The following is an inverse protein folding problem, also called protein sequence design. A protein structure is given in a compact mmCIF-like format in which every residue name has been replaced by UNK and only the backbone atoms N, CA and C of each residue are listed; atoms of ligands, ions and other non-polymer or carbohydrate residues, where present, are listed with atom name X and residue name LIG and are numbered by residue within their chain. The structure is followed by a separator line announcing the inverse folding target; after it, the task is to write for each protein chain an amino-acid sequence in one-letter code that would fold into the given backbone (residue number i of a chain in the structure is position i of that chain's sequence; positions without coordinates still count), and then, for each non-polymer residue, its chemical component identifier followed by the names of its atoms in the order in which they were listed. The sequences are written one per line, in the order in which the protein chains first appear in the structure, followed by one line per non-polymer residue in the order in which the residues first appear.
data_IF_473418225411
#
_entry.id   IF_473418225411
#
_cell.length_a   1.000
_cell.length_b   1.000
_cell.length_c   1.000
_cell.angle_alpha   90.00
_cell.angle_beta   90.00
_cell.angle_gamma   90.00
#
_symmetry.space_group_name_H-M   'P 1'
#
loop_
_entity.id
_entity.type
_entity.pdbx_description
1 polymer ?
#
# COMPACT_ATOMS: atom_id res chain seq x y z
N UNK A 1 31.36 -12.00 32.25
CA UNK A 1 30.82 -12.86 31.08
C UNK A 1 30.16 -11.65 30.13
N UNK A 2 30.09 -11.27 29.36
CA UNK A 2 29.19 -10.88 28.60
C UNK A 2 28.55 -12.17 27.11
N UNK A 3 27.21 -12.88 27.81
CA UNK A 3 26.98 -13.24 26.58
C UNK A 3 26.71 -12.40 25.71
N UNK A 4 27.60 -13.12 24.91
CA UNK A 4 27.23 -12.49 23.52
C UNK A 4 25.98 -13.02 22.64
N UNK A 5 24.83 -12.15 22.55
CA UNK A 5 23.90 -12.33 22.08
C UNK A 5 24.27 -12.53 20.80
N UNK A 6 23.95 -13.60 20.17
CA UNK A 6 24.35 -14.19 18.69
C UNK A 6 23.15 -13.22 18.63
N UNK A 7 23.03 -12.27 17.42
CA UNK A 7 21.73 -11.53 16.76
C UNK A 7 21.24 -12.67 15.62
N UNK A 8 20.39 -13.13 15.72
CA UNK A 8 19.19 -13.38 14.89
C UNK A 8 18.20 -13.09 13.83
N UNK A 9 18.39 -13.82 12.83
CA UNK A 9 17.17 -13.60 11.54
C UNK A 9 15.71 -12.92 12.30
N UNK A 10 15.30 -13.88 12.91
CA UNK A 10 14.07 -14.23 14.05
C UNK A 10 13.84 -12.68 15.21
N UNK A 11 15.14 -12.19 15.42
CA UNK A 11 15.09 -11.05 16.49
C UNK A 11 15.16 -9.74 15.60
N UNK A 12 15.88 -9.78 14.53
CA UNK A 12 15.57 -8.78 13.36
C UNK A 12 14.26 -8.88 12.73
N UNK A 13 13.49 -9.86 12.03
CA UNK A 13 12.29 -9.70 11.79
C UNK A 13 11.30 -9.40 12.71
N UNK A 14 11.40 -9.86 14.36
CA UNK A 14 10.54 -9.57 15.27
C UNK A 14 10.44 -7.82 15.27
N UNK A 15 11.94 -7.38 14.72
CA UNK A 15 11.73 -6.06 15.42
C UNK A 15 11.45 -5.06 14.03
N UNK A 16 11.34 -5.43 12.55
CA UNK A 16 10.67 -5.14 12.19
C UNK A 16 9.07 -5.30 11.73
N UNK A 17 8.52 -6.01 12.31
CA UNK A 17 7.00 -5.51 12.81
C UNK A 17 6.41 -4.73 13.50
N UNK A 18 7.82 -3.64 14.28
CA UNK A 18 7.31 -2.38 15.11
C UNK A 18 7.36 -1.39 13.54
N UNK A 19 7.89 -1.60 12.22
CA UNK A 19 7.95 -0.91 11.24
C UNK A 19 6.52 -0.93 10.41
N UNK A 20 5.98 -0.17 10.57
CA UNK A 20 4.57 0.62 9.69
C UNK A 20 4.93 1.02 8.53
N UNK A 21 3.85 0.68 6.84
CA UNK A 21 3.97 1.54 6.31
C UNK A 21 3.12 2.40 6.46
N UNK A 22 3.82 3.80 6.04
CA UNK A 22 2.46 4.77 6.65
C UNK A 22 1.58 5.44 5.72
N UNK A 23 1.47 4.57 4.29
CA UNK A 23 0.51 4.57 3.42
C UNK A 23 -0.48 3.61 3.87
N UNK A 24 -0.40 2.48 3.90
CA UNK A 24 -0.94 1.14 4.42
C UNK A 24 -1.60 1.04 5.82
N UNK A 25 -0.64 1.19 6.76
CA UNK A 25 -0.88 1.52 8.49
C UNK A 25 -0.81 0.25 9.02
N UNK A 26 0.38 -1.01 7.92
CA UNK A 26 0.86 -2.20 8.63
C UNK A 26 1.98 -2.62 8.70
N UNK A 27 2.35 -3.39 9.36
CA UNK A 27 3.97 -3.80 9.55
C UNK A 27 4.66 -4.16 8.41
N UNK A 28 5.38 -3.82 7.31
CA UNK A 28 6.26 -3.79 6.66
C UNK A 28 6.75 -5.45 6.58
N UNK A 29 6.55 -6.43 7.05
CA UNK A 29 6.67 -7.52 7.45
C UNK A 29 5.01 -8.44 6.82
N UNK A 30 3.98 -7.91 7.71
CA UNK A 30 2.98 -8.33 7.09
C UNK A 30 2.32 -7.80 5.55
N UNK A 31 3.10 -7.09 4.93
CA UNK A 31 3.00 -6.08 3.60
C UNK A 31 4.38 -7.14 2.46
N UNK A 32 4.53 -8.61 3.27
CA UNK A 32 6.31 -9.07 2.39
C UNK A 32 7.36 -8.09 1.73
N UNK A 33 7.01 -6.75 2.52
CA UNK A 33 7.98 -5.98 1.55
C UNK A 33 9.65 -6.27 2.03
N UNK A 34 10.11 -7.12 3.23
CA UNK A 34 11.08 -7.56 3.19
C UNK A 34 11.84 -8.47 2.26
N UNK A 35 12.57 -7.90 1.81
CA UNK A 35 13.32 -9.12 0.53
C UNK A 35 14.27 -9.76 1.54
N UNK A 36 15.13 -9.29 2.06
CA UNK A 36 16.44 -9.55 2.92
C UNK A 36 16.69 -9.38 4.04
N UNK A 37 17.68 -10.41 4.61
CA UNK A 37 18.07 -10.17 6.32
C UNK A 37 19.46 -10.72 6.02
N UNK A 38 20.16 -9.92 6.13
CA UNK A 38 21.73 -10.70 6.46
C UNK A 38 21.85 -10.14 7.59
N UNK A 39 23.37 -11.00 8.43
CA UNK A 39 23.97 -10.93 9.84
C UNK A 39 25.27 -11.18 8.97
N UNK A 40 25.91 -10.46 9.31
CA UNK A 40 27.81 -10.53 9.28
C UNK A 40 28.11 -9.98 10.64
N UNK A 41 28.43 -10.92 12.20
CA UNK A 41 28.99 -10.73 13.27
C UNK A 41 27.49 -9.75 13.83
N UNK A 42 28.20 -8.84 14.36
CA UNK A 42 26.81 -7.40 14.75
C UNK A 42 26.10 -6.77 13.56
N UNK A 43 27.04 -6.85 12.34
CA UNK A 43 26.36 -5.97 11.42
C UNK A 43 24.40 -6.47 10.87
N UNK A 44 24.53 -5.74 10.73
CA UNK A 44 23.03 -5.77 10.17
C UNK A 44 22.61 -5.38 8.77
N UNK A 45 21.98 -5.95 7.65
CA UNK A 45 21.64 -5.48 6.24
C UNK A 45 20.68 -5.96 5.74
N UNK A 46 19.01 -5.08 5.52
CA UNK A 46 18.15 -5.56 5.52
C UNK A 46 17.67 -4.56 4.10
N UNK A 47 17.12 -6.00 3.04
CA UNK A 47 16.65 -5.32 1.92
C UNK A 47 15.60 -4.84 1.99
N UNK A 48 14.69 -3.89 1.45
CA UNK A 48 12.98 -3.55 1.59
C UNK A 48 12.34 -3.51 0.44
N UNK A 49 11.21 -3.77 -0.10
CA UNK A 49 10.62 -3.20 -1.19
C UNK A 49 9.77 -2.05 -0.47
N UNK A 50 10.02 -1.45 -1.84
CA UNK A 50 8.72 0.20 -1.80
C UNK A 50 7.83 -0.48 -2.62
N UNK A 51 6.61 0.08 -2.32
CA UNK A 51 5.13 -0.26 -3.79
C UNK A 51 5.49 0.71 -4.85
N UNK A 52 6.04 1.82 -4.82
CA UNK A 52 6.24 2.29 -5.62
C UNK A 52 7.76 3.02 -5.64
N UNK A 53 8.19 3.62 -6.76
CA UNK A 53 9.68 4.03 -7.24
C UNK A 53 9.95 5.54 -6.74
N UNK A 54 8.57 6.24 -6.27
CA UNK A 54 8.55 7.40 -6.31
C UNK A 54 8.21 7.95 -4.53
N UNK A 55 8.07 6.94 -3.93
CA UNK A 55 7.63 6.93 -2.38
C UNK A 55 8.02 7.73 -1.60
N UNK A 56 7.32 8.64 -1.70
CA UNK A 56 7.38 10.04 -0.45
C UNK A 56 7.56 9.65 0.65
N UNK A 57 7.58 8.69 1.35
CA UNK A 57 7.63 7.95 2.24
C UNK A 57 8.93 6.80 2.46
N UNK A 58 9.79 7.35 1.60
CA UNK A 58 11.14 6.34 1.31
C UNK A 58 11.76 6.66 2.29
N UNK A 59 12.19 7.80 3.13
CA UNK A 59 13.44 8.32 3.95
C UNK A 59 12.56 7.60 5.42
N UNK A 60 11.09 8.18 5.54
CA UNK A 60 10.71 7.66 6.60
C UNK A 60 10.52 6.44 7.15
N UNK A 61 10.34 5.24 5.92
CA UNK A 61 10.76 3.90 6.01
C UNK A 61 12.42 2.96 6.52
N UNK A 62 13.30 4.08 5.91
CA UNK A 62 14.39 3.74 6.29
C UNK A 62 14.14 4.38 7.21
N UNK A 63 14.48 5.42 8.03
CA UNK A 63 14.77 5.63 9.21
C UNK A 63 14.20 5.00 10.41
N UNK A 64 12.83 4.63 10.12
CA UNK A 64 12.15 3.93 11.47
C UNK A 64 13.07 2.22 11.27
N UNK A 65 13.11 1.59 10.38
CA UNK A 65 13.78 0.49 10.28
C UNK A 65 15.19 0.82 10.97
N UNK A 66 15.45 1.75 10.54
CA UNK A 66 17.25 1.86 11.36
C UNK A 66 17.29 1.66 12.46
N UNK A 67 16.23 2.65 13.09
CA UNK A 67 16.18 3.66 14.51
C UNK A 67 15.98 1.78 15.38
N UNK A 68 14.80 1.06 14.57
CA UNK A 68 14.27 -0.21 15.35
C UNK A 68 15.28 -1.24 15.64
N UNK A 69 15.63 -1.31 14.70
CA UNK A 69 17.16 -2.41 14.26
C UNK A 69 18.19 -1.78 15.35
N UNK A 70 18.81 -0.79 15.39
CA UNK A 70 19.49 -0.13 16.36
C UNK A 70 19.53 0.04 17.66
N UNK A 71 17.90 -0.44 18.28
CA UNK A 71 17.72 -1.07 19.69
C UNK A 71 17.95 -2.22 19.73
N UNK A 72 18.58 -3.24 18.95
CA UNK A 72 18.44 -4.49 19.59
C UNK A 72 19.85 -4.52 20.09
N UNK A 73 20.14 -5.22 21.50
CA UNK A 73 21.05 -5.51 22.00
C UNK A 73 22.36 -6.50 20.86
N UNK A 74 23.48 -5.82 20.81
CA UNK A 74 24.53 -6.68 20.34
C UNK A 74 24.73 -6.42 18.77
N UNK A 75 23.40 -5.05 18.09
CA UNK A 75 24.16 -4.75 17.23
C UNK A 75 24.87 -3.63 17.05
N UNK A 76 25.77 -3.94 15.87
CA UNK A 76 26.80 -2.73 15.37
C UNK A 76 26.08 -2.00 14.35
N UNK A 77 26.79 -1.82 12.93
CA UNK A 77 26.13 -0.74 12.01
C UNK A 77 25.00 -1.91 11.70
N UNK A 78 23.98 -1.01 10.78
CA UNK A 78 22.92 -0.87 10.26
C UNK A 78 22.71 -0.36 8.59
N UNK A 79 22.86 -1.74 7.49
CA UNK A 79 22.54 -0.91 6.44
C UNK A 79 20.92 -1.15 5.83
N UNK A 80 20.45 -0.31 5.56
CA UNK A 80 19.34 -0.39 4.43
C UNK A 80 19.18 -0.15 3.13
N UNK A 81 18.67 -1.13 2.84
CA UNK A 81 18.88 -0.93 1.14
C UNK A 81 17.12 -1.14 0.42
N UNK A 82 16.67 0.01 -0.06
CA UNK A 82 15.42 0.25 -0.93
C UNK A 82 15.42 -0.13 -2.47
N UNK A 83 14.18 -1.01 -2.34
CA UNK A 83 13.97 -1.65 -3.73
C UNK A 83 12.62 -1.49 -4.22
N UNK A 84 12.08 -1.70 -5.28
CA UNK A 84 10.96 -1.13 -5.82
C UNK A 84 10.59 -2.69 -6.15
N UNK A 85 8.78 -2.55 -5.74
CA UNK A 85 8.33 -4.00 -6.43
C UNK A 85 8.33 -3.96 -7.82
N UNK A 86 8.13 -5.54 -8.08
CA UNK A 86 8.00 -5.37 -9.51
C UNK A 86 6.14 -5.14 -9.57
N UNK A 87 6.08 -5.33 -11.00
CA UNK A 87 4.22 -5.16 -11.36
C UNK A 87 3.71 -6.73 -10.68
N UNK A 88 4.24 -7.62 -10.72
CA UNK A 88 3.70 -8.98 -10.28
C UNK A 88 3.65 -9.09 -8.46
N UNK A 89 4.78 -8.60 -7.55
CA UNK A 89 4.39 -8.36 -6.19
C UNK A 89 3.41 -7.18 -5.92
N UNK A 90 3.66 -6.03 -6.74
CA UNK A 90 2.28 -5.22 -6.10
C UNK A 90 0.88 -5.76 -6.53
N UNK A 91 0.94 -6.61 -7.45
CA UNK A 91 -0.76 -7.34 -7.74
C UNK A 91 -1.22 -8.33 -6.70
N UNK A 92 0.23 -9.16 -6.38
CA UNK A 92 -0.01 -10.39 -4.92
C UNK A 92 -0.26 -9.67 -3.63
N UNK A 93 0.75 -8.17 -3.76
CA UNK A 93 -0.07 -7.29 -2.70
C UNK A 93 -1.32 -7.41 -2.42
N UNK A 94 -1.82 -6.72 -3.49
CA UNK A 94 -3.11 -6.01 -3.32
C UNK A 94 -4.08 -6.95 -3.46
N UNK A 95 -3.92 -8.35 -3.90
CA UNK A 95 -4.89 -9.42 -3.60
C UNK A 95 -4.79 -9.83 -2.37
N UNK A 96 -3.59 -9.44 -1.60
CA UNK A 96 -3.33 -10.40 0.15
C UNK A 96 -4.30 -9.17 0.45
N UNK A 97 -4.06 -8.10 0.57
CA UNK A 97 -4.99 -6.61 1.32
C UNK A 97 -6.70 -6.39 1.09
N UNK A 98 -6.65 -7.23 -0.41
CA UNK A 98 -8.15 -7.01 -0.66
C UNK A 98 -8.96 -8.55 0.30
N UNK A 99 -7.92 -9.82 0.32
CA UNK A 99 -8.34 -10.80 1.18
C UNK A 99 -8.69 -10.53 2.70
N UNK A 100 -7.71 -9.57 3.30
CA UNK A 100 -7.94 -9.32 4.31
C UNK A 100 -9.06 -7.90 4.82
N UNK A 101 -9.32 -7.39 3.95
CA UNK A 101 -10.78 -6.45 3.65
C UNK A 101 -12.13 -7.08 4.11
N UNK A 102 -12.39 -7.80 5.06
CA UNK A 102 -13.64 -8.16 5.39
C UNK A 102 -14.78 -7.01 4.84
N UNK A 103 -14.65 -6.06 4.79
CA UNK A 103 -15.49 -4.62 4.09
C UNK A 103 -16.85 -5.33 3.10
N UNK A 104 -17.72 -4.75 2.97
CA UNK A 104 -19.05 -5.48 1.52
C UNK A 104 -17.84 -5.18 0.85
N UNK A 105 -18.00 -6.38 0.26
CA UNK A 105 -17.42 -6.95 -1.46
C UNK A 105 -18.37 -5.77 -2.04
N UNK A 106 -17.59 -4.80 -2.96
CA UNK A 106 -18.24 -3.83 -3.86
C UNK A 106 -18.85 -5.08 -4.95
N UNK A 107 -20.04 -4.81 -4.81
CA UNK A 107 -20.84 -5.53 -5.83
C UNK A 107 -20.63 -4.85 -7.35
N UNK A 108 -19.83 -3.94 -7.56
CA UNK A 108 -19.57 -3.29 -9.01
C UNK A 108 -17.75 -3.37 -9.49
N UNK A 109 -17.28 -4.04 -8.53
CA UNK A 109 -16.01 -4.65 -8.90
C UNK A 109 -15.90 -6.22 -9.55
N UNK A 110 -17.00 -7.12 -9.46
CA UNK A 110 -16.98 -8.62 -9.87
C UNK A 110 -17.22 -8.05 -11.16
N UNK A 111 -16.60 -8.86 -11.42
CA UNK A 111 -16.69 -9.29 -13.21
C UNK A 111 -17.47 -9.47 -14.20
N UNK A 112 -17.93 -10.52 -13.58
CA UNK A 112 -19.27 -11.01 -14.06
C UNK A 112 -20.99 -9.79 -14.16
N UNK A 113 -20.60 -8.91 -13.27
CA UNK A 113 -22.16 -7.39 -12.97
C UNK A 113 -22.14 -7.00 -14.78
N UNK A 114 -23.27 -6.90 -14.62
CA UNK A 114 -23.71 -6.24 -15.97
C UNK A 114 -23.50 -4.65 -15.38
N UNK A 115 -23.52 -4.30 -14.21
CA UNK A 115 -23.24 -2.90 -14.25
C UNK A 115 -22.11 -2.13 -14.22
N UNK A 116 -22.27 -0.89 -15.26
CA UNK A 116 -21.38 -0.02 -16.15
C UNK A 116 -21.02 1.28 -14.99
N UNK A 117 -19.86 1.30 -14.64
CA UNK A 117 -19.58 2.71 -13.85
C UNK A 117 -18.98 3.66 -14.99
N UNK A 118 -19.51 5.05 -14.95
CA UNK A 118 -19.08 6.03 -15.57
C UNK A 118 -18.34 7.22 -14.57
N UNK A 119 -17.50 7.40 -14.41
CA UNK A 119 -16.78 8.35 -13.92
C UNK A 119 -16.89 10.03 -14.63
N UNK A 120 -17.69 10.88 -14.78
CA UNK A 120 -17.08 12.43 -15.22
C UNK A 120 -16.42 12.90 -13.99
N UNK A 121 -15.18 13.47 -14.47
CA UNK A 121 -14.45 13.89 -13.49
C UNK A 121 -13.90 15.85 -14.50
N UNK A 122 -13.30 16.54 -13.61
CA UNK A 122 -12.69 17.38 -14.32
C UNK A 122 -11.61 17.88 -13.12
N UNK A 123 -10.05 18.52 -13.75
CA UNK A 123 -9.61 19.02 -12.86
C UNK A 123 -9.94 20.76 -12.92
N UNK A 124 -11.02 21.43 -13.16
CA UNK A 124 -11.58 22.84 -13.35
C UNK A 124 -13.10 22.51 -12.84
N UNK A 125 -13.26 24.03 -12.09
CA UNK A 125 -14.74 23.88 -11.92
C UNK A 125 -15.41 24.76 -12.76
N UNK A 126 -17.01 25.20 -13.17
CA UNK A 126 -17.47 25.11 -13.86
C UNK A 126 -17.24 24.84 -15.57
N UNK A 127 -17.03 23.70 -15.91
CA UNK A 127 -16.69 23.30 -17.15
C UNK A 127 -17.97 22.00 -17.80
N UNK A 128 -18.80 22.23 -16.43
CA UNK A 128 -20.42 21.89 -16.90
C UNK A 128 -20.29 20.26 -16.67
N UNK A 129 -19.40 19.53 -15.80
CA UNK A 129 -19.69 18.24 -15.34
C UNK A 129 -20.75 18.21 -15.33
N UNK A 130 -21.36 18.47 -13.86
CA UNK A 130 -22.99 18.20 -13.89
C UNK A 130 -23.75 18.32 -14.86
N UNK A 131 -23.50 19.06 -15.51
CA UNK A 131 -24.55 19.08 -17.02
C UNK A 131 -24.43 17.50 -17.67
N UNK A 132 -23.20 17.49 -17.95
CA UNK A 132 -22.87 16.05 -18.86
C UNK A 132 -23.17 15.02 -18.44
N UNK A 133 -23.25 15.20 -16.23
CA UNK A 133 -23.97 13.62 -16.22
C UNK A 133 -24.84 13.79 -16.04
N UNK A 134 -25.62 14.55 -15.54
CA UNK A 134 -27.57 14.67 -16.02
C UNK A 134 -27.98 14.34 -17.16
N UNK A 135 -27.02 14.98 -18.48
CA UNK A 135 -27.52 14.28 -19.99
C UNK A 135 -27.14 12.96 -20.04
N UNK A 136 -26.22 12.32 -19.83
CA UNK A 136 -25.60 11.33 -20.29
C UNK A 136 -26.30 10.37 -19.33
N UNK A 137 -27.26 10.68 -17.93
CA UNK A 137 -28.27 9.81 -17.22
C UNK A 137 -29.47 9.34 -17.93
N UNK A 138 -29.73 10.61 -18.23
CA UNK A 138 -31.17 10.94 -19.04
C UNK A 138 -31.12 10.35 -19.95
N UNK A 139 -30.50 10.57 -21.16
CA UNK A 139 -30.15 9.26 -22.29
C UNK A 139 -29.77 7.80 -22.43
N UNK A 140 -29.04 7.59 -21.15
CA UNK A 140 -29.11 6.22 -21.33
C UNK A 140 -30.70 5.59 -20.40
N UNK A 141 -31.31 6.31 -19.81
CA UNK A 141 -32.62 6.11 -19.49
C UNK A 141 -33.30 6.11 -20.36
N UNK A 142 -33.48 6.85 -21.09
CA UNK A 142 -34.70 6.91 -22.07
C UNK A 142 -34.21 5.68 -23.62
N UNK A 143 -33.04 4.92 -23.31
CA UNK A 143 -32.96 3.91 -23.74
C UNK A 143 -33.55 2.40 -23.66
N UNK A 144 -34.08 2.81 -21.95
CA UNK A 144 -34.37 1.81 -21.61
C UNK A 144 -33.56 1.44 -20.13
N UNK A 145 -32.28 1.63 -19.85
CA UNK A 145 -31.54 1.51 -19.09
C UNK A 145 -31.67 1.71 -17.74
N UNK A 146 -31.31 0.67 -16.65
CA UNK A 146 -31.52 1.34 -14.99
C UNK A 146 -30.57 2.03 -14.74
N UNK A 147 -30.21 3.59 -14.56
CA UNK A 147 -29.18 4.04 -14.07
C UNK A 147 -29.58 4.20 -12.87
N UNK A 148 -28.30 4.46 -12.26
CA UNK A 148 -27.88 5.80 -10.63
C UNK A 148 -27.28 6.55 -11.38
N UNK A 149 -27.19 7.50 -10.52
CA UNK A 149 -26.24 8.74 -10.26
C UNK A 149 -25.99 9.08 -9.07
N UNK A 150 -24.75 9.08 -8.74
CA UNK A 150 -24.12 9.39 -7.08
C UNK A 150 -23.25 10.67 -7.47
N UNK A 151 -23.47 12.13 -6.50
CA UNK A 151 -22.55 13.16 -6.49
C UNK A 151 -21.50 12.21 -5.23
N UNK A 152 -20.53 13.27 -6.51
CA UNK A 152 -19.05 12.47 -5.16
C UNK A 152 -18.66 13.95 -5.03
N UNK A 153 -19.06 15.01 -5.48
CA UNK A 153 -18.32 16.33 -5.74
C UNK A 153 -18.60 16.85 -4.05
N UNK A 154 -17.84 16.51 -3.31
CA UNK A 154 -18.24 17.17 -1.63
C UNK A 154 -17.83 18.49 -1.43
N UNK A 155 -16.98 18.78 -2.31
CA UNK A 155 -16.40 20.65 -1.81
C UNK A 155 -17.10 21.08 -3.27
N UNK A 156 -17.80 20.76 -3.88
CA UNK A 156 -17.75 21.38 -5.68
C UNK A 156 -18.71 22.84 -5.30
#
# INVERSE_FOLDING_TARGET
MATEHNITEQDVLAALERVEDPEIGKPITELDMVESVRIDGADVAVGIYLTIAGCPMRDTIEDNTRAVLEELDGVGDVSVTLHTMSDEQRRALALKLRGEQTGPAIPFADPDTRTRIFAVASGKGGVGKSSMTVNLATALAAQGLSVGVVDADIYG
#
